data_IF_576608034284
#
_entry.id   IF_576608034284
#
_cell.length_a   1.000
_cell.length_b   1.000
_cell.length_c   1.000
_cell.angle_alpha   90.00
_cell.angle_beta   90.00
_cell.angle_gamma   90.00
#
_symmetry.space_group_name_H-M   'P 1'
#
loop_
_entity.id
_entity.type
_entity.pdbx_description
1 polymer ?
#
# COMPACT_ATOMS: atom_id res chain seq x y z
N UNK A 1 -0.58 -10.48 -25.59
CA UNK A 1 -1.01 -9.83 -24.46
C UNK A 1 -0.56 -8.51 -24.33
N UNK A 2 -2.62 -8.21 -23.83
CA UNK A 2 -2.84 -7.15 -23.99
C UNK A 2 -1.76 -6.11 -22.67
N UNK A 3 -1.29 -5.10 -23.08
CA UNK A 3 -0.48 -4.18 -21.48
C UNK A 3 -1.45 -4.28 -20.78
N UNK A 4 -0.78 -3.95 -19.50
CA UNK A 4 -1.12 -3.76 -18.12
C UNK A 4 -1.33 -2.88 -17.48
N UNK A 5 -2.08 -1.76 -17.49
CA UNK A 5 -1.60 -0.35 -17.01
C UNK A 5 -1.92 0.06 -15.44
N UNK A 6 -1.62 -0.17 -14.47
CA UNK A 6 -0.65 0.45 -13.50
C UNK A 6 -0.30 0.86 -12.84
N UNK A 7 -0.79 2.18 -12.10
CA UNK A 7 -0.18 3.01 -11.28
C UNK A 7 -0.51 3.69 -9.64
N UNK A 8 0.46 3.60 -9.06
CA UNK A 8 0.03 3.95 -7.62
C UNK A 8 -0.25 5.50 -8.19
N UNK A 9 -1.34 5.68 -6.52
CA UNK A 9 -2.04 6.71 -5.79
C UNK A 9 -1.63 7.16 -5.06
N UNK A 10 -0.73 8.15 -5.20
CA UNK A 10 0.19 8.82 -4.20
C UNK A 10 -0.96 9.28 -2.88
N UNK A 11 -2.18 10.05 -3.23
CA UNK A 11 -2.79 10.28 -2.15
C UNK A 11 -3.43 9.92 -1.57
N UNK A 12 -4.01 8.46 -2.59
CA UNK A 12 -4.62 7.68 -1.24
C UNK A 12 -3.76 6.36 -0.72
N UNK A 13 -2.42 6.90 -1.00
CA UNK A 13 -1.53 5.56 -0.48
C UNK A 13 -0.78 6.45 0.90
N UNK A 14 -0.66 7.77 0.44
CA UNK A 14 -0.88 8.63 1.99
C UNK A 14 -1.43 8.75 3.17
N UNK A 15 -2.79 8.39 2.39
CA UNK A 15 -4.01 8.06 3.48
C UNK A 15 -3.64 7.18 3.93
N UNK A 16 -3.31 5.89 3.31
CA UNK A 16 -3.17 5.04 3.81
C UNK A 16 -2.47 4.18 4.83
N UNK A 17 -0.89 5.15 4.46
CA UNK A 17 -0.27 5.47 5.51
C UNK A 17 -0.14 5.63 6.81
N UNK A 18 -1.02 6.78 6.96
CA UNK A 18 -1.57 7.50 8.16
C UNK A 18 -2.63 6.85 8.81
N UNK A 19 -3.67 6.18 8.23
CA UNK A 19 -4.82 5.25 8.42
C UNK A 19 -3.75 3.96 9.48
N UNK A 20 -2.72 3.39 9.12
CA UNK A 20 -1.91 2.59 9.36
C UNK A 20 -0.84 2.76 10.60
N UNK A 21 -0.45 3.65 10.71
CA UNK A 21 0.37 4.19 11.58
C UNK A 21 -1.24 4.51 12.99
N UNK A 22 -1.81 5.38 12.78
CA UNK A 22 -3.02 5.53 13.98
C UNK A 22 -3.30 4.00 14.51
N UNK A 23 -3.96 3.05 13.56
CA UNK A 23 -4.12 1.74 14.03
C UNK A 23 -3.14 1.40 15.07
N UNK A 24 -2.11 1.22 14.32
CA UNK A 24 -0.82 0.71 15.11
C UNK A 24 -0.22 1.73 16.32
N UNK A 25 -1.41 2.77 16.69
CA UNK A 25 -0.80 3.44 18.18
C UNK A 25 0.54 4.58 17.78
N UNK A 26 0.76 4.25 16.26
CA UNK A 26 2.29 4.75 15.97
C UNK A 26 2.07 6.80 16.18
N UNK A 27 3.14 7.38 16.59
CA UNK A 27 3.00 8.85 16.24
C UNK A 27 4.37 8.70 15.48
N UNK A 28 4.39 10.16 14.67
CA UNK A 28 5.29 10.98 13.41
C UNK A 28 6.72 10.65 14.38
N UNK A 29 6.54 10.88 15.35
CA UNK A 29 7.88 11.00 15.93
C UNK A 29 8.30 9.44 16.02
N UNK A 30 7.55 8.72 16.59
CA UNK A 30 7.91 7.07 16.60
C UNK A 30 8.68 6.45 15.42
N UNK A 31 8.04 7.24 14.42
CA UNK A 31 8.15 6.90 12.88
C UNK A 31 9.50 7.74 12.79
N UNK A 32 10.07 8.58 12.52
CA UNK A 32 11.07 9.45 12.89
C UNK A 32 12.07 8.62 13.41
N UNK A 33 11.63 8.43 14.57
CA UNK A 33 12.86 7.75 15.59
C UNK A 33 13.64 6.19 15.26
N UNK A 34 12.39 5.61 14.14
CA UNK A 34 12.37 4.49 13.63
C UNK A 34 13.46 4.41 12.37
N UNK A 35 13.15 5.50 11.74
CA UNK A 35 13.59 5.81 10.25
C UNK A 35 15.06 6.26 10.82
N UNK A 36 15.64 6.69 11.71
CA UNK A 36 16.72 7.93 12.65
C UNK A 36 16.70 9.09 11.67
N UNK A 37 15.57 9.74 10.79
CA UNK A 37 15.29 11.18 10.09
C UNK A 37 15.65 12.20 11.20
N UNK A 38 15.84 13.20 10.87
CA UNK A 38 16.49 14.04 12.12
C UNK A 38 15.60 14.90 11.84
N UNK A 39 14.80 14.93 11.24
CA UNK A 39 13.42 15.54 11.07
C UNK A 39 12.20 15.09 10.45
N UNK A 40 10.91 15.00 10.41
CA UNK A 40 9.42 14.64 10.04
C UNK A 40 9.19 15.05 9.03
N UNK A 41 10.34 15.80 8.20
CA UNK A 41 9.72 16.51 6.84
C UNK A 41 9.03 15.19 5.90
N UNK A 42 9.83 14.50 5.60
CA UNK A 42 9.55 12.82 4.87
C UNK A 42 8.24 12.74 4.96
N UNK A 43 8.09 11.84 6.55
CA UNK A 43 7.05 11.31 6.81
C UNK A 43 5.89 12.19 6.40
N UNK A 44 5.86 13.65 6.51
CA UNK A 44 4.23 14.80 6.48
C UNK A 44 4.41 14.97 5.07
N UNK A 45 5.18 14.78 4.14
CA UNK A 45 5.39 14.44 2.50
C UNK A 45 4.77 13.39 2.43
N UNK A 46 4.97 12.37 2.92
CA UNK A 46 3.80 10.80 2.26
C UNK A 46 2.39 11.12 2.52
N UNK A 47 2.37 11.70 4.09
CA UNK A 47 0.59 11.26 4.69
C UNK A 47 -0.22 12.71 3.94
N UNK A 48 0.46 13.56 3.88
CA UNK A 48 0.14 14.89 2.72
C UNK A 48 -0.03 14.62 1.54
N UNK A 49 0.57 13.56 0.77
CA UNK A 49 0.24 13.39 -0.53
C UNK A 49 1.11 13.52 -1.56
N UNK A 50 2.06 14.51 -1.04
CA UNK A 50 2.94 15.35 -2.03
C UNK A 50 4.08 14.49 -2.35
N UNK A 51 4.87 13.59 -2.09
CA UNK A 51 5.41 12.49 -2.61
C UNK A 51 5.56 10.74 -2.21
N UNK A 52 5.65 10.11 -2.34
CA UNK A 52 5.60 8.73 -2.35
C UNK A 52 7.05 8.26 -1.72
N UNK A 53 7.02 7.84 -0.49
CA UNK A 53 8.29 6.96 -0.06
C UNK A 53 9.08 6.44 -1.08
N UNK A 54 10.50 6.51 -0.71
CA UNK A 54 10.97 5.62 -1.32
C UNK A 54 11.00 4.07 -1.70
N UNK A 55 11.66 3.11 -2.74
CA UNK A 55 11.12 1.86 -2.49
C UNK A 55 11.52 1.12 -0.90
N UNK A 56 12.93 1.77 -0.99
CA UNK A 56 13.54 1.15 0.77
C UNK A 56 12.90 1.67 1.88
N UNK A 57 12.43 2.49 1.84
CA UNK A 57 11.50 3.65 3.00
C UNK A 57 10.05 2.68 3.01
N UNK A 58 9.41 2.28 2.00
CA UNK A 58 8.43 1.30 1.59
C UNK A 58 8.69 -0.25 2.46
N UNK A 59 10.10 -0.47 2.31
CA UNK A 59 9.97 -1.78 2.91
C UNK A 59 10.21 -1.35 4.59
N UNK A 60 11.14 -0.70 4.74
CA UNK A 60 11.20 0.07 6.07
C UNK A 60 9.88 0.23 6.85
N UNK A 61 8.92 1.11 6.19
CA UNK A 61 7.37 0.88 6.47
C UNK A 61 6.71 -0.78 6.95
N UNK A 62 6.94 -1.66 5.84
CA UNK A 62 6.01 -2.90 5.82
C UNK A 62 6.81 -3.62 7.12
N UNK A 63 7.73 -3.46 7.40
CA UNK A 63 8.52 -4.02 8.47
C UNK A 63 7.90 -3.41 9.53
N UNK A 64 8.14 -1.94 10.29
CA UNK A 64 7.08 -1.13 10.99
C UNK A 64 6.03 -1.61 11.05
N UNK A 65 4.73 -1.58 10.35
CA UNK A 65 3.60 -1.82 10.46
C UNK A 65 3.21 -3.14 9.89
N UNK A 66 4.14 -4.09 10.32
CA UNK A 66 3.67 -5.39 10.13
C UNK A 66 2.90 -6.04 9.28
N UNK A 67 2.81 -5.43 8.08
CA UNK A 67 2.19 -5.57 6.94
C UNK A 67 3.03 -5.36 5.16
N UNK A 68 2.17 -5.51 4.29
CA UNK A 68 2.92 -6.38 2.93
C UNK A 68 2.89 -4.34 2.35
N UNK A 69 4.07 -4.31 1.49
CA UNK A 69 4.06 -3.35 0.51
C UNK A 69 2.63 -2.85 -0.02
N UNK A 70 2.16 -4.26 -0.51
CA UNK A 70 1.16 -4.04 -1.41
C UNK A 70 -0.09 -4.09 -0.71
N UNK A 71 -0.12 -4.10 0.85
CA UNK A 71 -1.24 -3.99 1.38
C UNK A 71 -1.25 -2.32 2.03
N UNK A 72 0.05 -1.48 1.57
CA UNK A 72 0.37 0.20 1.95
C UNK A 72 0.03 0.73 0.73
N UNK A 73 0.57 0.20 -0.58
CA UNK A 73 -0.15 0.66 -1.80
C UNK A 73 -1.35 0.83 -1.88
N UNK A 74 -1.94 1.68 -2.91
CA UNK A 74 -3.05 2.09 -3.24
C UNK A 74 -3.09 2.08 -4.94
N UNK A 75 -3.30 1.21 -5.32
CA UNK A 75 -3.45 1.14 -7.17
C UNK A 75 -4.28 1.61 -7.55
N UNK A 76 -4.47 2.22 -8.74
CA UNK A 76 -5.23 2.58 -9.43
C UNK A 76 -5.03 1.37 -11.11
N UNK A 77 -6.43 1.22 -11.64
CA UNK A 77 -6.73 0.52 -12.98
C UNK A 77 -6.21 -1.42 -12.32
N UNK A 78 -6.55 -1.52 -11.43
CA UNK A 78 -5.86 -3.01 -10.29
C UNK A 78 -6.56 -4.20 -11.05
N UNK A 79 -6.83 -5.00 -10.39
CA UNK A 79 -7.27 -6.83 -10.55
C UNK A 79 -8.47 -6.69 -10.79
N UNK A 80 -9.57 -5.82 -10.62
CA UNK A 80 -10.55 -5.25 -11.35
C UNK A 80 -10.79 -5.61 -12.74
N UNK A 81 -10.03 -4.42 -13.38
CA UNK A 81 -10.05 -4.22 -14.77
C UNK A 81 -9.24 -5.21 -15.04
N UNK A 82 -8.16 -5.99 -14.55
CA UNK A 82 -7.22 -6.81 -15.22
C UNK A 82 -8.56 -8.24 -15.42
N UNK A 83 -9.11 -8.41 -14.28
CA UNK A 83 -10.15 -9.45 -14.35
C UNK A 83 -11.40 -9.39 -15.59
N UNK A 84 -11.85 -8.34 -15.62
CA UNK A 84 -12.87 -8.10 -16.47
C UNK A 84 -12.10 -8.20 -17.78
N UNK A 85 -10.87 -7.49 -18.42
CA UNK A 85 -10.36 -8.04 -19.35
C UNK A 85 -10.01 -9.93 -19.59
N UNK A 86 -9.81 -10.56 -18.81
CA UNK A 86 -9.50 -12.22 -18.63
C UNK A 86 -11.08 -12.88 -18.90
N UNK A 87 -12.35 -11.74 -18.70
CA UNK A 87 -13.81 -12.95 -18.56
C UNK A 87 -13.96 -13.46 -17.29
N UNK A 88 -13.25 -12.72 -16.35
CA UNK A 88 -13.42 -13.74 -15.33
C UNK A 88 -14.39 -12.84 -14.52
N UNK A 89 -15.24 -13.02 -13.40
CA UNK A 89 -16.42 -12.73 -12.24
C UNK A 89 -15.48 -12.30 -11.29
N UNK A 90 -15.68 -11.15 -10.14
CA UNK A 90 -14.59 -10.85 -9.24
C UNK A 90 -15.30 -11.97 -8.16
N UNK A 91 -16.39 -12.55 -8.42
CA UNK A 91 -16.90 -13.87 -6.97
C UNK A 91 -16.36 -15.27 -7.42
N UNK A 92 -15.94 -15.27 -8.29
CA UNK A 92 -15.79 -16.60 -9.47
C UNK A 92 -13.87 -16.78 -8.88
N UNK A 93 -13.23 -15.54 -8.71
CA UNK A 93 -11.83 -14.91 -8.59
C UNK A 93 -11.49 -15.29 -6.79
N UNK A 94 -12.31 -14.61 -6.09
CA UNK A 94 -12.55 -14.44 -4.54
C UNK A 94 -12.74 -16.05 -3.94
N UNK A 95 -13.77 -16.76 -4.84
CA UNK A 95 -13.93 -18.21 -4.16
C UNK A 95 -12.65 -19.19 -4.64
N UNK A 96 -12.15 -18.58 -5.93
CA UNK A 96 -11.02 -19.40 -6.35
C UNK A 96 -9.54 -19.13 -5.22
N UNK A 97 -9.24 -17.93 -4.94
CA UNK A 97 -8.52 -17.66 -3.54
C UNK A 97 -8.60 -18.39 -2.75
N UNK A 98 -10.00 -18.34 -1.99
CA UNK A 98 -10.31 -19.12 -0.33
C UNK A 98 -10.20 -20.58 -0.76
N UNK A 99 -10.25 -21.59 -1.57
CA UNK A 99 -10.76 -22.32 -2.01
C UNK A 99 -9.05 -22.93 -2.28
N UNK A 100 -8.45 -22.36 -2.65
CA UNK A 100 -6.63 -22.74 -2.89
C UNK A 100 -5.93 -22.71 -1.25
N UNK A 101 -6.38 -21.56 -0.45
CA UNK A 101 -6.00 -20.98 0.97
C UNK A 101 -6.73 -22.03 2.35
N UNK A 102 -7.66 -22.97 1.84
CA UNK A 102 -8.53 -23.98 2.38
C UNK A 102 -7.84 -25.10 2.12
N UNK A 103 -7.26 -25.10 0.84
CA UNK A 103 -6.46 -27.07 0.69
C UNK A 103 -5.39 -26.59 1.52
#
# INVERSE_FOLDING_TARGET
>A
MEPIYLSIQPAETGKRIKQLLLKQGYSIRDIQGAFGFENPQAIYKWISRKSLPSLDNFIILSRILHTSIEDILVIDGDISRLWELLNLRFNDIYLHIIYNQIR
#
